data_IF_926425001927
#
_entry.id   IF_926425001927
#
_cell.length_a   1.000
_cell.length_b   1.000
_cell.length_c   1.000
_cell.angle_alpha   90.00
_cell.angle_beta   90.00
_cell.angle_gamma   90.00
#
_symmetry.space_group_name_H-M   'P 1'
#
loop_
_entity.id
_entity.type
_entity.pdbx_description
1 polymer ?
#
# COMPACT_ATOMS: atom_id res chain seq x y z
N UNK A 1 69.96 39.63 36.74
CA UNK A 1 71.33 37.88 36.38
C UNK A 1 69.33 36.63 36.46
N UNK A 2 70.10 36.11 35.49
CA UNK A 2 69.32 35.43 35.30
C UNK A 2 68.65 33.80 36.38
N UNK A 3 67.68 33.57 36.34
CA UNK A 3 67.42 31.70 36.46
C UNK A 3 65.91 31.49 35.85
N UNK A 4 66.50 30.55 34.80
CA UNK A 4 64.96 29.89 34.08
C UNK A 4 65.61 28.64 34.89
N UNK A 5 64.26 27.98 35.14
CA UNK A 5 64.07 26.59 35.37
C UNK A 5 62.85 26.00 34.54
N UNK A 6 63.18 24.78 34.11
CA UNK A 6 62.54 24.17 33.04
C UNK A 6 62.02 23.19 33.72
N UNK A 7 60.77 22.25 32.79
CA UNK A 7 60.57 20.57 32.81
C UNK A 7 59.55 20.55 34.52
N UNK A 8 58.57 19.50 34.21
CA UNK A 8 58.19 18.57 33.53
C UNK A 8 56.33 18.54 33.15
N UNK A 9 55.62 18.50 31.66
CA UNK A 9 55.59 17.72 31.09
C UNK A 9 54.78 16.44 31.98
N UNK A 10 54.09 15.81 31.04
CA UNK A 10 53.05 14.68 31.11
C UNK A 10 52.12 14.66 32.64
N UNK A 11 50.55 14.45 32.33
CA UNK A 11 49.75 12.97 31.62
C UNK A 11 48.81 13.52 31.43
N UNK A 12 47.72 13.40 30.16
CA UNK A 12 46.41 13.32 30.45
C UNK A 12 46.07 11.52 30.98
N UNK A 13 44.75 11.68 31.80
CA UNK A 13 44.39 10.57 31.80
C UNK A 13 42.48 11.11 32.31
N UNK A 14 42.05 11.01 31.00
CA UNK A 14 40.28 10.95 30.96
C UNK A 14 39.71 9.45 31.59
N UNK A 15 39.09 9.44 32.37
CA UNK A 15 37.94 8.44 33.05
C UNK A 15 36.55 8.69 32.60
N UNK A 16 36.49 8.29 31.26
CA UNK A 16 35.09 8.31 30.98
C UNK A 16 34.91 6.66 31.03
N UNK A 17 34.66 5.78 31.73
CA UNK A 17 33.83 4.62 31.68
C UNK A 17 32.75 4.47 32.78
N UNK A 18 31.62 4.51 32.83
CA UNK A 18 30.50 3.99 33.77
C UNK A 18 29.03 4.40 32.18
N UNK A 19 29.07 3.11 31.69
CA UNK A 19 27.91 2.68 30.71
C UNK A 19 28.09 1.34 30.56
N UNK A 20 28.67 0.16 30.94
CA UNK A 20 28.21 -1.07 30.49
C UNK A 20 26.83 -1.30 30.57
N UNK A 21 26.53 -1.04 29.64
CA UNK A 21 25.09 -2.14 28.77
C UNK A 21 25.83 -2.99 27.91
N UNK A 22 25.04 -4.36 28.02
CA UNK A 22 25.30 -5.59 27.55
C UNK A 22 24.98 -5.45 25.99
N UNK A 23 25.10 -4.91 24.75
CA UNK A 23 24.87 -4.59 23.82
C UNK A 23 25.11 -6.50 23.04
N UNK A 24 23.86 -6.69 23.47
CA UNK A 24 23.25 -7.73 22.56
C UNK A 24 23.01 -6.81 21.52
N UNK A 25 23.84 -7.49 20.43
CA UNK A 25 23.90 -6.49 18.82
C UNK A 25 23.02 -7.42 18.37
N UNK A 26 21.63 -7.75 18.93
CA UNK A 26 20.06 -7.89 18.22
C UNK A 26 20.75 -6.91 16.80
N UNK A 27 21.04 -7.40 15.66
CA UNK A 27 21.01 -7.30 14.06
C UNK A 27 19.40 -6.15 14.23
N UNK A 28 20.00 -4.60 14.10
CA UNK A 28 18.36 -4.20 14.14
C UNK A 28 18.15 -4.76 12.66
N UNK A 29 16.66 -5.27 12.55
CA UNK A 29 16.66 -6.03 11.05
C UNK A 29 15.91 -4.17 10.55
N UNK A 30 16.72 -4.16 9.45
CA UNK A 30 16.79 -3.24 8.95
C UNK A 30 15.21 -2.79 8.53
N UNK A 31 14.83 -1.95 8.56
CA UNK A 31 13.35 -1.48 8.44
C UNK A 31 13.80 -1.42 7.15
N UNK A 32 12.51 -1.99 6.15
CA UNK A 32 12.81 -2.03 4.71
C UNK A 32 12.00 -1.07 4.36
N UNK A 33 12.70 0.17 3.99
CA UNK A 33 12.55 1.44 3.32
C UNK A 33 10.97 0.93 2.02
N UNK A 34 10.20 -0.14 3.12
CA UNK A 34 9.18 -0.09 2.10
C UNK A 34 8.06 0.94 1.87
N UNK A 35 8.28 2.14 0.36
CA UNK A 35 6.95 2.50 -0.13
C UNK A 35 5.47 1.50 -0.28
N UNK A 36 4.80 1.77 0.19
CA UNK A 36 3.66 1.76 0.56
C UNK A 36 2.66 2.30 0.62
N UNK A 37 1.56 2.23 -0.97
CA UNK A 37 0.26 3.03 -1.33
C UNK A 37 -0.80 2.41 -2.21
N UNK A 38 -2.22 3.03 -2.08
CA UNK A 38 -3.29 2.46 -3.00
C UNK A 38 -2.84 3.38 -3.81
N UNK A 39 -2.80 2.45 -5.31
CA UNK A 39 -2.47 3.17 -6.73
C UNK A 39 -3.45 2.81 -7.69
N UNK A 40 -3.78 3.10 -8.81
CA UNK A 40 -4.75 2.95 -9.57
C UNK A 40 -4.21 2.32 -10.69
N UNK A 41 -2.84 2.29 -11.15
CA UNK A 41 -1.73 2.59 -12.08
C UNK A 41 -0.26 2.09 -11.93
N UNK A 42 0.44 1.14 -12.88
CA UNK A 42 1.63 1.37 -12.49
C UNK A 42 2.87 2.70 -12.41
N UNK A 43 1.93 3.76 -13.51
CA UNK A 43 2.47 4.75 -13.08
C UNK A 43 2.26 6.12 -12.23
N UNK A 44 1.32 5.59 -11.60
CA UNK A 44 1.30 6.15 -9.90
C UNK A 44 2.21 6.09 -9.51
N UNK A 45 3.36 5.03 -9.18
CA UNK A 45 3.98 4.64 -8.43
C UNK A 45 5.69 5.29 -9.09
N UNK A 46 5.35 6.33 -10.20
CA UNK A 46 6.47 7.00 -10.45
C UNK A 46 7.45 7.96 -9.36
N UNK A 47 6.20 8.40 -8.35
CA UNK A 47 6.99 9.23 -7.57
C UNK A 47 7.98 8.32 -6.02
N UNK A 48 7.76 7.05 -6.40
CA UNK A 48 8.02 6.10 -5.39
C UNK A 48 9.78 6.29 -5.38
N UNK A 49 10.36 6.24 -6.82
CA UNK A 49 11.86 6.32 -6.92
C UNK A 49 11.91 5.69 -8.25
N UNK A 50 13.44 5.52 -8.74
CA UNK A 50 14.18 5.02 -9.70
C UNK A 50 13.10 3.78 -10.17
N UNK A 51 13.23 3.34 -11.25
CA UNK A 51 12.56 1.72 -11.48
C UNK A 51 11.42 1.48 -10.71
N UNK A 52 10.82 2.41 -9.81
CA UNK A 52 9.67 2.03 -9.35
C UNK A 52 8.21 1.52 -9.97
N UNK A 53 8.37 2.19 -11.17
CA UNK A 53 6.92 1.99 -12.27
C UNK A 53 7.48 0.87 -12.50
N UNK A 54 8.87 -0.37 -13.30
CA UNK A 54 8.67 -1.52 -13.75
C UNK A 54 8.47 -1.88 -12.42
N UNK A 55 9.06 -2.23 -11.52
CA UNK A 55 7.92 -2.93 -10.36
C UNK A 55 7.15 -3.28 -9.86
N UNK A 56 6.30 -2.00 -10.16
CA UNK A 56 5.25 -1.65 -9.38
C UNK A 56 4.00 -2.50 -11.00
N UNK A 57 4.77 -2.26 -11.90
CA UNK A 57 3.82 -2.99 -12.94
C UNK A 57 4.03 -4.59 -13.07
N UNK A 58 4.96 -4.78 -13.24
CA UNK A 58 5.23 -6.58 -12.15
C UNK A 58 4.54 -7.04 -11.49
N UNK A 59 4.46 -6.46 -10.10
CA UNK A 59 3.52 -6.62 -9.04
C UNK A 59 2.29 -6.28 -9.49
N UNK A 60 1.52 -5.39 -10.01
CA UNK A 60 0.13 -5.38 -10.73
C UNK A 60 -0.05 -6.49 -11.58
N UNK A 61 0.97 -6.48 -12.76
CA UNK A 61 0.58 -8.05 -12.91
C UNK A 61 0.34 -9.10 -12.39
N UNK A 62 1.11 -9.73 -11.71
CA UNK A 62 0.59 -10.60 -10.71
C UNK A 62 -0.49 -10.65 -9.83
N UNK A 63 -1.01 -9.64 -9.40
CA UNK A 63 -2.24 -9.35 -8.70
C UNK A 63 -3.13 -9.13 -9.61
N UNK A 64 -3.07 -9.03 -11.02
CA UNK A 64 -4.39 -9.00 -12.06
C UNK A 64 -4.11 -10.79 -12.56
N UNK A 65 -3.58 -11.09 -12.30
CA UNK A 65 -3.55 -12.85 -12.79
C UNK A 65 -4.00 -13.26 -11.43
N UNK A 66 -3.63 -13.06 -10.45
CA UNK A 66 -4.52 -13.72 -9.45
C UNK A 66 -5.64 -13.67 -9.05
N UNK A 67 -6.44 -12.42 -9.49
CA UNK A 67 -7.85 -11.76 -9.38
C UNK A 67 -8.45 -12.89 -10.79
N UNK A 68 -7.73 -12.78 -11.91
CA UNK A 68 -8.69 -13.23 -13.01
C UNK A 68 -8.67 -15.08 -12.77
N UNK A 69 -8.03 -15.55 -11.81
CA UNK A 69 -8.47 -16.72 -10.99
C UNK A 69 -9.35 -17.13 -10.19
N UNK A 70 -9.75 -15.81 -10.18
CA UNK A 70 -11.14 -15.84 -8.71
C UNK A 70 -12.83 -15.58 -9.41
N UNK A 71 -12.76 -16.27 -10.61
CA UNK A 71 -13.92 -15.92 -11.89
C UNK A 71 -14.69 -17.10 -11.32
N UNK A 72 -15.86 -17.02 -11.11
CA UNK A 72 -16.95 -17.41 -10.26
C UNK A 72 -18.49 -17.44 -10.30
N UNK A 73 -18.39 -16.81 -11.19
CA UNK A 73 -20.39 -16.75 -11.60
C UNK A 73 -20.80 -16.41 -12.58
N UNK A 74 -21.67 -17.37 -13.10
CA UNK A 74 -22.14 -17.26 -14.52
C UNK A 74 -23.77 -16.33 -14.91
N UNK A 75 -23.76 -15.61 -13.80
CA UNK A 75 -24.54 -14.41 -14.16
C UNK A 75 -24.20 -13.37 -13.47
N UNK A 76 -24.86 -12.26 -13.30
CA UNK A 76 -24.12 -11.10 -12.34
C UNK A 76 -24.87 -11.12 -11.18
N UNK A 77 -26.03 -11.43 -11.24
CA UNK A 77 -26.88 -11.44 -10.38
C UNK A 77 -26.23 -12.37 -8.74
N UNK A 78 -25.70 -13.48 -9.01
CA UNK A 78 -24.83 -14.48 -8.42
C UNK A 78 -23.94 -13.93 -7.99
N UNK A 79 -22.89 -13.02 -8.91
CA UNK A 79 -22.32 -12.37 -8.10
C UNK A 79 -22.21 -10.92 -7.37
N UNK A 80 -23.53 -10.22 -7.52
CA UNK A 80 -23.74 -9.07 -6.82
C UNK A 80 -24.10 -9.47 -5.66
N UNK A 81 -24.93 -10.77 -5.45
CA UNK A 81 -25.61 -10.97 -4.33
C UNK A 81 -24.42 -11.72 -3.13
N UNK A 82 -23.22 -12.03 -3.81
CA UNK A 82 -21.93 -12.34 -2.93
C UNK A 82 -21.35 -10.63 -2.51
N UNK A 83 -20.87 -9.92 -3.68
CA UNK A 83 -19.77 -8.81 -3.88
C UNK A 83 -20.76 -7.19 -3.51
N UNK A 84 -22.14 -7.36 -3.62
CA UNK A 84 -22.73 -6.27 -3.62
C UNK A 84 -22.99 -5.53 -5.04
N UNK A 85 -24.19 -4.36 -5.24
CA UNK A 85 -24.72 -4.10 -6.47
C UNK A 85 -23.50 -3.29 -6.94
N UNK A 86 -23.41 -3.12 -8.22
CA UNK A 86 -22.55 -2.26 -8.87
C UNK A 86 -21.17 -2.67 -9.04
N UNK A 87 -20.71 -4.09 -8.59
CA UNK A 87 -19.24 -4.55 -8.03
C UNK A 87 -18.40 -5.53 -8.97
N UNK A 88 -19.69 -5.99 -9.57
CA UNK A 88 -19.15 -7.07 -10.68
C UNK A 88 -19.32 -6.78 -11.79
N UNK A 89 -18.38 -7.45 -12.56
CA UNK A 89 -17.63 -7.16 -14.28
C UNK A 89 -17.78 -8.65 -15.09
N UNK A 90 -18.43 -8.68 -16.29
CA UNK A 90 -18.12 -9.73 -17.10
C UNK A 90 -16.63 -9.85 -17.44
N UNK A 91 -15.90 -11.14 -17.24
CA UNK A 91 -14.63 -11.21 -17.29
C UNK A 91 -14.17 -11.42 -18.78
N UNK A 92 -12.86 -12.28 -19.39
CA UNK A 92 -13.08 -12.63 -20.75
C UNK A 92 -13.88 -13.66 -21.07
N UNK A 93 -13.36 -14.94 -20.09
CA UNK A 93 -14.34 -16.21 -19.99
C UNK A 93 -15.59 -16.02 -20.15
N UNK A 94 -16.50 -14.77 -20.50
CA UNK A 94 -17.78 -14.80 -20.54
C UNK A 94 -18.69 -15.01 -19.26
N UNK A 95 -18.11 -15.28 -18.06
CA UNK A 95 -18.48 -15.36 -16.48
C UNK A 95 -18.47 -14.07 -16.06
N UNK A 96 -18.72 -13.90 -14.88
CA UNK A 96 -18.87 -12.81 -14.21
C UNK A 96 -17.83 -12.56 -12.41
N UNK A 97 -16.68 -11.81 -12.17
CA UNK A 97 -16.30 -11.62 -10.94
C UNK A 97 -16.38 -10.26 -10.48
N UNK A 98 -15.78 -10.61 -9.50
CA UNK A 98 -15.68 -8.58 -8.72
C UNK A 98 -14.89 -7.78 -9.71
N UNK A 99 -15.25 -6.66 -9.42
CA UNK A 99 -14.36 -5.56 -10.46
C UNK A 99 -13.32 -4.99 -9.74
N UNK A 100 -12.27 -5.59 -9.90
CA UNK A 100 -10.79 -5.02 -9.60
C UNK A 100 -10.36 -3.07 -10.27
N UNK A 101 -10.29 -2.40 -9.30
CA UNK A 101 -10.50 -1.18 -9.27
C UNK A 101 -9.20 0.07 -9.03
N UNK A 102 -8.15 -0.76 -7.87
CA UNK A 102 -6.83 -0.36 -7.37
C UNK A 102 -6.50 -1.66 -7.20
N UNK A 103 -4.82 -1.07 -6.53
CA UNK A 103 -3.70 -1.73 -5.65
C UNK A 103 -3.31 -1.55 -4.54
N UNK A 104 -3.53 -1.77 -3.84
CA UNK A 104 -1.94 -1.55 -3.01
C UNK A 104 -1.09 -2.16 -2.60
N UNK A 105 0.13 -1.62 -3.37
CA UNK A 105 1.24 -1.63 -3.38
C UNK A 105 2.18 -1.46 -2.46
N UNK A 106 3.09 -2.41 -2.33
CA UNK A 106 4.48 -2.22 -1.40
C UNK A 106 5.79 -2.76 -2.43
N UNK A 107 6.53 -1.78 -1.95
CA UNK A 107 8.30 -1.25 -3.26
C UNK A 107 8.92 -1.87 -1.83
N UNK A 108 10.22 -2.01 -2.45
CA UNK A 108 10.96 -3.01 -1.58
C UNK A 108 11.75 -3.94 -1.56
N UNK A 109 12.31 -4.75 -0.52
CA UNK A 109 13.19 -5.87 -0.85
C UNK A 109 11.91 -7.01 -1.35
N UNK A 110 10.92 -7.10 -1.19
CA UNK A 110 10.10 -7.98 -1.90
C UNK A 110 8.63 -7.06 -2.59
N UNK A 111 8.47 -6.41 -4.15
CA UNK A 111 7.42 -6.22 -4.51
C UNK A 111 6.17 -6.83 -4.95
N UNK A 112 5.11 -6.48 -4.44
CA UNK A 112 3.99 -7.00 -4.29
C UNK A 112 3.26 -5.88 -4.43
N UNK A 113 1.53 -6.44 -4.91
CA UNK A 113 0.47 -5.67 -4.93
C UNK A 113 -0.31 -6.41 -4.45
N UNK A 114 -1.76 -6.05 -3.88
CA UNK A 114 -2.62 -6.88 -3.66
C UNK A 114 -4.15 -6.03 -4.38
N UNK A 115 -4.80 -6.98 -5.16
CA UNK A 115 -6.11 -6.39 -5.21
C UNK A 115 -7.25 -5.74 -4.90
N UNK A 116 -7.43 -4.76 -4.86
CA UNK A 116 -8.61 -4.16 -4.40
C UNK A 116 -9.74 -3.43 -5.32
N UNK A 117 -10.74 -4.12 -4.65
CA UNK A 117 -12.32 -3.31 -4.66
C UNK A 117 -12.88 -2.69 -4.46
N UNK A 118 -14.43 -1.50 -5.17
CA UNK A 118 -14.92 -0.69 -4.42
C UNK A 118 -15.35 -0.93 -3.49
N UNK A 119 -15.20 -0.02 -2.16
CA UNK A 119 -15.82 0.32 -1.06
C UNK A 119 -17.16 0.09 -1.00
N UNK A 120 -17.69 0.04 0.27
CA UNK A 120 -19.67 -0.09 0.69
C UNK A 120 -20.00 1.22 -0.08
N UNK A 121 -21.16 1.69 -0.26
CA UNK A 121 -21.76 2.59 -0.59
C UNK A 121 -21.87 3.89 0.32
N UNK A 122 -21.59 4.91 0.29
CA UNK A 122 -21.07 5.91 1.32
C UNK A 122 -19.71 6.11 1.59
N UNK A 123 -18.83 5.21 1.39
CA UNK A 123 -17.51 5.28 1.34
C UNK A 123 -16.46 5.98 0.12
N UNK A 124 -15.81 6.57 0.29
CA UNK A 124 -14.60 7.33 -0.47
C UNK A 124 -13.53 6.19 -0.16
N UNK A 125 -13.22 4.55 -0.99
CA UNK A 125 -11.84 4.14 -0.49
C UNK A 125 -12.24 3.01 -1.61
N UNK A 126 -11.72 1.44 -1.05
CA UNK A 126 -11.77 0.37 -1.39
C UNK A 126 -11.59 -0.54 -0.47
N UNK A 127 -11.82 -1.83 -0.91
CA UNK A 127 -11.90 -3.01 0.23
C UNK A 127 -10.92 -4.06 -0.58
N UNK A 128 -10.15 -4.60 0.34
CA UNK A 128 -9.41 -5.75 0.37
C UNK A 128 -10.21 -7.37 0.24
N UNK A 129 -9.33 -8.27 -0.34
CA UNK A 129 -10.27 -9.45 -0.79
C UNK A 129 -10.71 -9.94 1.00
N UNK A 130 -9.85 -9.48 1.73
CA UNK A 130 -10.24 -10.15 3.06
C UNK A 130 -10.96 -9.00 3.82
N UNK A 131 -12.04 -8.03 3.29
CA UNK A 131 -12.87 -7.27 3.69
C UNK A 131 -12.36 -6.12 4.85
N UNK A 132 -11.06 -5.82 4.52
CA UNK A 132 -10.86 -4.32 5.37
C UNK A 132 -11.10 -3.51 4.26
N UNK A 133 -11.51 -2.33 5.04
CA UNK A 133 -11.42 -1.00 4.05
C UNK A 133 -10.35 -0.18 4.61
N UNK A 134 -10.30 0.55 3.18
CA UNK A 134 -9.12 1.83 2.93
C UNK A 134 -9.57 2.87 2.99
N UNK A 135 -9.99 4.09 3.15
CA UNK A 135 -10.80 4.82 3.19
C UNK A 135 -9.43 5.75 2.83
N UNK A 136 -9.67 6.44 1.68
CA UNK A 136 -9.01 7.48 0.91
C UNK A 136 -8.52 8.76 2.02
N UNK A 137 -9.45 8.87 3.48
CA UNK A 137 -9.13 9.84 4.70
C UNK A 137 -8.15 9.16 5.32
N UNK A 138 -8.10 7.92 5.47
CA UNK A 138 -7.14 7.24 6.31
C UNK A 138 -5.56 7.84 5.97
N UNK A 139 -4.52 8.65 6.61
CA UNK A 139 -3.52 9.08 6.36
C UNK A 139 -2.14 8.10 6.50
N UNK A 140 -2.60 6.92 7.17
CA UNK A 140 -1.72 5.69 7.31
C UNK A 140 -1.47 5.33 5.91
N UNK A 141 -1.95 5.27 5.11
CA UNK A 141 -1.94 5.16 3.96
C UNK A 141 -1.86 6.24 2.40
N UNK A 142 -0.48 6.27 1.98
CA UNK A 142 -0.53 7.22 0.46
C UNK A 142 -1.48 6.37 -0.83
N UNK A 143 -2.53 7.43 -0.98
CA UNK A 143 -2.96 7.41 -2.11
C UNK A 143 -2.89 7.93 -3.45
N UNK A 144 -2.64 7.25 -4.65
CA UNK A 144 -2.17 8.22 -5.56
C UNK A 144 -3.65 8.98 -5.95
N UNK A 145 -3.30 10.38 -6.63
CA UNK A 145 -4.19 11.48 -7.63
C UNK A 145 -5.53 10.32 -8.29
N UNK A 146 -4.70 9.32 -9.03
CA UNK A 146 -5.75 8.48 -10.07
C UNK A 146 -6.39 7.05 -9.03
N UNK A 147 -6.62 6.89 -7.98
CA UNK A 147 -6.52 5.98 -7.17
C UNK A 147 -7.97 6.58 -6.01
N UNK A 148 -7.66 8.30 -5.79
CA UNK A 148 -8.68 8.80 -5.35
C UNK A 148 -9.95 9.11 -6.44
N UNK A 149 -9.89 10.00 -7.31
CA UNK A 149 -10.35 9.66 -8.15
C UNK A 149 -11.49 8.58 -8.69
N UNK A 150 -10.55 7.45 -8.96
CA UNK A 150 -11.52 6.36 -8.86
C UNK A 150 -12.28 5.81 -7.93
N UNK A 151 -12.15 6.01 -6.10
CA UNK A 151 -12.74 6.27 -5.18
C UNK A 151 -13.73 6.70 -4.99
N UNK A 152 -13.69 8.17 -5.35
CA UNK A 152 -14.90 9.29 -6.02
C UNK A 152 -15.73 8.56 -6.55
N UNK A 153 -15.60 8.48 -8.00
CA UNK A 153 -16.14 8.16 -8.81
C UNK A 153 -17.14 6.56 -8.57
N UNK A 154 -17.06 5.99 -7.96
CA UNK A 154 -17.14 5.13 -7.56
C UNK A 154 -18.01 4.85 -6.38
N UNK A 155 -17.78 5.61 -5.49
CA UNK A 155 -18.52 6.35 -3.96
C UNK A 155 -19.97 7.15 -5.13
N UNK A 156 -19.67 8.09 -5.69
CA UNK A 156 -20.68 8.81 -6.21
C UNK A 156 -21.91 7.98 -7.33
N UNK A 157 -21.63 6.29 -7.75
CA UNK A 157 -22.01 5.87 -8.76
C UNK A 157 -22.79 4.53 -7.69
N UNK A 158 -22.09 4.24 -6.54
CA UNK A 158 -23.40 3.50 -5.83
C UNK A 158 -24.31 4.16 -5.15
N UNK A 159 -24.22 5.70 -5.04
CA UNK A 159 -25.17 6.28 -4.25
C UNK A 159 -26.60 6.57 -5.32
N UNK A 160 -25.97 6.52 -6.59
CA UNK A 160 -26.56 6.73 -7.78
C UNK A 160 -27.84 5.28 -7.70
N UNK A 161 -26.88 4.41 -7.77
CA UNK A 161 -27.88 3.15 -7.26
C UNK A 161 -28.48 2.73 -6.90
N UNK A 162 -28.26 3.06 -6.01
CA UNK A 162 -29.34 2.82 -4.39
C UNK A 162 -30.42 3.71 -4.73
N UNK A 163 -30.80 4.86 -5.11
CA UNK A 163 -31.86 5.75 -5.43
C UNK A 163 -32.46 5.03 -6.52
N UNK A 164 -32.15 4.36 -7.09
CA UNK A 164 -32.58 3.68 -8.14
C UNK A 164 -33.71 2.45 -8.11
N UNK A 165 -33.09 1.80 -6.83
CA UNK A 165 -33.56 0.36 -6.58
C UNK A 165 -34.41 0.77 -5.63
N UNK A 166 -34.76 1.70 -5.26
CA UNK A 166 -35.83 1.98 -4.28
C UNK A 166 -37.26 2.09 -4.96
N UNK A 167 -37.38 2.10 -6.21
CA UNK A 167 -38.04 2.45 -6.71
C UNK A 167 -38.96 1.00 -7.70
#
# INVERSE_FOLDING_TARGET
>A
MRSLTVARVSLLAAMSAFLGGCGDSGKATGANTSTRGVIASASDCASFGPGAVDACAEAIERAVTQHEATVAHNNIESCESAAGAGRCERAASGKYRVRLSAFLVTLGGSPRAEPLYPAPAGTVGFVTANKTTLAASDHSLAFSRLATSVAEAQAASNVKGKKRSMF
#
